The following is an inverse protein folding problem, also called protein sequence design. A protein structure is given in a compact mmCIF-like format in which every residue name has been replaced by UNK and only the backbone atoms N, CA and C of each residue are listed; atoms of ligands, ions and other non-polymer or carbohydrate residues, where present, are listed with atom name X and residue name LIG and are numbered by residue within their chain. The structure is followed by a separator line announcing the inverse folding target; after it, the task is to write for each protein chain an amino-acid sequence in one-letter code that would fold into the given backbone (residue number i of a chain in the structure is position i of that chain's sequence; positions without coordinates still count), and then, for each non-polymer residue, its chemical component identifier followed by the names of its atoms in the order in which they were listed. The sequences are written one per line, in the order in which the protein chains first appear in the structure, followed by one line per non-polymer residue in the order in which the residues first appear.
data_IF_254299056065
#
_entry.id   IF_254299056065
#
_cell.length_a   1.000
_cell.length_b   1.000
_cell.length_c   1.000
_cell.angle_alpha   90.00
_cell.angle_beta   90.00
_cell.angle_gamma   90.00
#
_symmetry.space_group_name_H-M   'P 1'
#
loop_
_entity.id
_entity.type
_entity.pdbx_description
1 polymer ?
#
# COMPACT_ATOMS: atom_id res chain seq x y z
N UNK A 1 42.64 26.86 -40.46
CA UNK A 1 43.11 26.45 -41.22
C UNK A 1 42.72 25.29 -42.17
N UNK A 2 42.01 24.86 -43.17
CA UNK A 2 41.61 23.65 -43.74
C UNK A 2 40.07 22.44 -43.62
N UNK A 3 39.50 23.43 -44.22
CA UNK A 3 38.02 22.64 -44.56
C UNK A 3 38.14 21.01 -45.24
N UNK A 4 37.52 20.26 -44.76
CA UNK A 4 36.73 19.19 -46.30
C UNK A 4 35.87 18.53 -46.03
N UNK A 5 35.15 18.88 -47.21
CA UNK A 5 34.07 18.57 -47.55
C UNK A 5 33.69 17.46 -48.08
N UNK A 6 32.85 16.61 -48.45
CA UNK A 6 32.10 15.70 -49.67
C UNK A 6 31.87 14.92 -49.00
N UNK A 7 30.44 13.76 -49.61
CA UNK A 7 29.55 14.16 -50.69
C UNK A 7 28.51 13.09 -50.72
N UNK A 8 27.21 13.39 -50.95
CA UNK A 8 26.32 12.70 -50.74
C UNK A 8 26.44 10.97 -51.84
N UNK A 9 25.62 10.25 -52.14
CA UNK A 9 25.35 9.34 -53.13
C UNK A 9 23.67 8.90 -52.44
N UNK A 10 22.75 9.38 -53.33
CA UNK A 10 21.82 8.81 -53.94
C UNK A 10 21.41 7.64 -54.66
N UNK A 11 20.72 6.33 -54.74
CA UNK A 11 20.83 5.73 -55.32
C UNK A 11 19.08 5.12 -55.41
N UNK A 12 18.22 5.71 -56.50
CA UNK A 12 16.53 5.62 -56.80
C UNK A 12 16.87 4.56 -57.66
N UNK A 13 16.30 3.67 -57.66
CA UNK A 13 15.79 2.54 -58.63
C UNK A 13 14.23 2.28 -58.36
N UNK A 14 13.58 2.88 -59.59
CA UNK A 14 12.45 2.31 -60.77
C UNK A 14 12.34 1.00 -60.80
N UNK A 15 11.44 0.48 -60.65
CA UNK A 15 10.58 -0.54 -60.92
C UNK A 15 9.23 -0.50 -61.36
N UNK A 16 8.52 -0.63 -62.80
CA UNK A 16 7.05 -0.32 -63.14
C UNK A 16 6.57 -1.36 -63.01
N UNK A 17 5.27 -1.28 -63.16
CA UNK A 17 4.02 -1.88 -62.97
C UNK A 17 4.37 -3.12 -64.22
N UNK A 18 3.25 -4.16 -63.70
CA UNK A 18 2.17 -4.96 -64.42
C UNK A 18 0.76 -4.91 -63.64
N UNK A 19 -0.42 -5.05 -64.28
CA UNK A 19 -1.40 -4.51 -64.06
C UNK A 19 -2.25 -6.08 -64.59
N UNK A 20 -2.91 -6.87 -63.45
CA UNK A 20 -3.89 -8.00 -63.71
C UNK A 20 -4.90 -7.77 -62.56
N UNK A 21 -5.93 -7.27 -62.81
CA UNK A 21 -7.12 -7.90 -62.46
C UNK A 21 -8.12 -8.83 -62.21
N UNK A 22 -8.33 -9.30 -60.73
CA UNK A 22 -9.36 -10.16 -60.94
C UNK A 22 -10.25 -9.64 -59.55
N UNK A 23 -11.16 -9.48 -59.75
CA UNK A 23 -12.70 -9.37 -58.45
C UNK A 23 -12.44 -10.58 -57.87
N UNK A 24 -12.59 -10.64 -56.38
CA UNK A 24 -13.08 -11.69 -55.37
C UNK A 24 -13.15 -10.44 -54.42
N UNK A 25 -14.41 -10.65 -53.59
CA UNK A 25 -15.34 -10.39 -52.84
C UNK A 25 -14.57 -10.19 -50.83
N UNK A 26 -15.14 -8.34 -50.88
CA UNK A 26 -14.67 -8.10 -49.70
C UNK A 26 -15.10 -9.12 -48.39
N UNK A 27 -14.37 -9.67 -47.83
CA UNK A 27 -14.19 -10.09 -46.47
C UNK A 27 -13.74 -8.64 -45.58
N UNK A 28 -14.57 -8.03 -44.42
CA UNK A 28 -14.86 -7.63 -43.68
C UNK A 28 -13.87 -8.47 -42.55
N UNK A 29 -12.87 -8.29 -42.54
CA UNK A 29 -11.72 -9.28 -40.93
C UNK A 29 -11.88 -7.59 -40.55
N UNK A 30 -12.87 -8.14 -39.52
CA UNK A 30 -12.98 -7.62 -38.20
C UNK A 30 -11.53 -7.59 -37.08
N UNK A 31 -10.40 -6.64 -37.26
CA UNK A 31 -9.44 -6.86 -36.69
C UNK A 31 -9.79 -6.55 -35.23
N UNK A 32 -10.06 -7.67 -34.30
CA UNK A 32 -10.59 -7.18 -32.78
C UNK A 32 -8.82 -7.34 -32.21
N UNK A 33 -8.44 -6.31 -32.43
CA UNK A 33 -7.23 -6.04 -31.30
C UNK A 33 -8.06 -6.63 -30.29
N UNK A 34 -7.98 -7.21 -29.57
CA UNK A 34 -7.66 -8.23 -28.48
C UNK A 34 -6.89 -7.02 -27.38
N UNK A 35 -6.77 -5.73 -26.66
CA UNK A 35 -6.28 -5.39 -25.92
C UNK A 35 -6.62 -6.30 -24.75
N UNK A 36 -5.43 -7.05 -24.54
CA UNK A 36 -5.38 -7.99 -23.22
C UNK A 36 -6.05 -6.81 -22.04
N UNK A 37 -6.65 -7.01 -21.61
CA UNK A 37 -6.93 -6.08 -20.25
C UNK A 37 -6.03 -6.75 -19.32
N UNK A 38 -4.84 -5.90 -18.92
CA UNK A 38 -3.73 -6.32 -17.44
C UNK A 38 -5.17 -6.17 -16.49
N UNK A 39 -5.11 -6.85 -15.81
CA UNK A 39 -5.93 -7.10 -14.23
C UNK A 39 -5.62 -6.44 -13.28
N UNK A 40 -5.87 -5.44 -13.16
CA UNK A 40 -5.15 -4.58 -12.34
C UNK A 40 -5.18 -5.03 -10.40
N UNK A 41 -5.78 -5.78 -10.28
CA UNK A 41 -6.50 -6.67 -8.77
C UNK A 41 -5.21 -7.70 -8.83
N UNK A 42 -4.19 -7.66 -10.14
CA UNK A 42 -2.89 -9.06 -10.10
C UNK A 42 -1.78 -8.25 -9.62
N UNK A 43 -1.98 -6.83 -9.99
CA UNK A 43 -0.57 -6.27 -9.48
C UNK A 43 -0.92 -5.51 -7.84
N UNK A 44 -1.75 -6.15 -7.37
CA UNK A 44 -1.82 -5.73 -5.57
C UNK A 44 -0.69 -6.79 -5.10
N UNK A 45 -0.37 -6.11 -4.05
CA UNK A 45 0.82 -6.45 -3.09
C UNK A 45 0.36 -7.18 -2.00
N UNK A 46 -0.39 -8.33 -1.72
CA UNK A 46 -1.54 -8.69 -0.82
C UNK A 46 -0.23 -8.68 0.65
N UNK A 47 -0.31 -8.75 2.08
CA UNK A 47 -0.01 -8.81 2.88
C UNK A 47 -0.62 -8.76 4.32
N UNK A 48 0.20 -7.99 5.28
CA UNK A 48 -0.32 -7.75 6.63
C UNK A 48 0.68 -6.99 7.35
N UNK A 49 -0.01 -6.15 8.14
CA UNK A 49 0.34 -4.92 8.82
C UNK A 49 0.63 -5.64 10.01
N UNK A 50 2.05 -5.74 10.65
CA UNK A 50 2.77 -6.34 11.87
C UNK A 50 1.63 -5.42 13.18
N UNK A 51 1.37 -4.58 13.20
CA UNK A 51 0.20 -4.79 14.28
C UNK A 51 -1.06 -5.82 14.94
N UNK A 52 -1.22 -6.52 13.83
CA UNK A 52 -1.71 -7.62 13.80
C UNK A 52 -1.45 -8.64 14.80
N UNK A 53 -0.31 -8.71 15.39
CA UNK A 53 0.61 -9.59 15.75
C UNK A 53 1.17 -8.45 16.81
N UNK A 54 0.72 -7.27 17.61
CA UNK A 54 1.51 -6.70 18.72
C UNK A 54 1.45 -6.86 19.61
N UNK A 55 0.96 -8.81 19.97
CA UNK A 55 0.89 -9.23 21.02
C UNK A 55 2.43 -10.17 21.43
N UNK A 56 3.25 -10.00 20.10
CA UNK A 56 4.48 -11.01 20.20
C UNK A 56 5.52 -10.18 19.72
N UNK A 57 6.64 -10.50 19.85
CA UNK A 57 7.79 -9.80 19.69
C UNK A 57 7.73 -9.84 17.70
N UNK A 58 8.90 -9.06 16.96
CA UNK A 58 9.03 -9.32 16.09
C UNK A 58 9.49 -10.69 15.41
N UNK A 59 10.05 -11.03 15.62
CA UNK A 59 10.71 -12.66 15.39
C UNK A 59 9.41 -13.46 15.00
N UNK A 60 8.91 -13.59 16.27
CA UNK A 60 7.68 -14.47 16.51
C UNK A 60 6.49 -13.81 15.69
N UNK A 61 6.56 -12.84 15.48
CA UNK A 61 5.60 -11.73 14.18
C UNK A 61 5.45 -12.83 12.86
N UNK A 62 7.43 -12.25 12.84
CA UNK A 62 7.94 -13.11 11.18
C UNK A 62 7.20 -14.56 11.25
N UNK A 63 7.34 -15.61 12.42
CA UNK A 63 6.97 -16.62 12.01
C UNK A 63 5.42 -16.82 11.97
N UNK A 64 4.16 -16.28 12.14
CA UNK A 64 3.00 -16.21 12.02
C UNK A 64 2.89 -15.88 10.55
N UNK A 65 3.59 -14.74 10.17
CA UNK A 65 3.22 -14.20 8.73
C UNK A 65 3.72 -15.46 7.98
N UNK A 66 5.00 -16.23 7.94
CA UNK A 66 5.30 -17.21 7.37
C UNK A 66 4.50 -18.65 7.16
N UNK A 67 3.86 -18.74 8.47
CA UNK A 67 2.98 -19.72 8.51
C UNK A 67 1.37 -19.65 7.79
N UNK A 68 1.40 -18.26 7.69
CA UNK A 68 0.16 -17.86 7.21
C UNK A 68 0.07 -17.61 5.71
N UNK A 69 1.49 -17.87 5.10
CA UNK A 69 1.86 -18.02 3.58
C UNK A 69 1.56 -16.35 2.92
N UNK A 70 2.02 -15.37 3.51
CA UNK A 70 2.01 -13.86 3.22
C UNK A 70 3.62 -13.18 2.22
N UNK A 71 3.70 -12.76 1.81
CA UNK A 71 4.76 -12.20 1.47
C UNK A 71 5.34 -10.69 1.57
N UNK A 72 4.48 -9.64 1.75
CA UNK A 72 4.34 -8.68 2.28
C UNK A 72 4.20 -8.19 3.70
N UNK A 73 4.79 -7.22 4.57
CA UNK A 73 4.14 -7.14 5.87
C UNK A 73 4.47 -5.79 5.99
N UNK A 74 4.03 -4.92 6.68
CA UNK A 74 4.00 -3.41 7.56
C UNK A 74 4.31 -3.46 8.94
N UNK A 75 6.07 -3.33 9.12
CA UNK A 75 6.22 -3.56 10.41
C UNK A 75 6.14 -2.19 10.94
N UNK A 76 6.39 -1.80 12.00
CA UNK A 76 6.12 -0.32 12.86
C UNK A 76 7.10 -0.19 14.08
N UNK A 77 7.17 0.80 14.20
CA UNK A 77 8.61 1.15 15.03
C UNK A 77 8.52 1.09 16.43
N UNK A 78 7.04 1.07 17.02
CA UNK A 78 6.65 0.73 18.59
C UNK A 78 6.05 -0.73 18.39
N UNK A 79 6.80 -1.82 17.96
CA UNK A 79 6.62 -3.86 17.99
C UNK A 79 8.09 -3.63 18.69
N UNK A 80 7.98 -4.41 19.67
CA UNK A 80 9.38 -5.44 20.15
C UNK A 80 9.82 -5.42 19.42
N UNK A 81 11.48 -5.61 19.60
CA UNK A 81 12.61 -6.27 18.42
C UNK A 81 12.72 -7.51 18.75
N UNK A 82 12.34 -7.98 20.19
CA UNK A 82 12.42 -9.00 20.82
C UNK A 82 13.53 -9.42 21.29
N UNK A 83 13.90 -10.28 22.39
CA UNK A 83 14.83 -10.74 23.21
C UNK A 83 16.47 -10.26 22.82
N UNK A 84 16.44 -10.23 21.43
CA UNK A 84 18.25 -10.06 21.27
C UNK A 84 18.39 -8.95 21.28
N UNK A 85 17.63 -8.07 21.06
CA UNK A 85 17.62 -7.06 21.32
C UNK A 85 17.41 -5.49 22.36
N UNK A 86 17.04 -6.52 23.53
CA UNK A 86 16.62 -6.67 25.09
C UNK A 86 15.69 -5.70 25.02
N UNK A 87 13.83 -6.49 24.10
CA UNK A 87 12.61 -5.99 23.81
C UNK A 87 12.98 -4.29 23.40
N UNK A 88 13.86 -3.86 23.35
CA UNK A 88 13.81 -2.93 22.84
C UNK A 88 12.71 -2.24 21.36
N UNK A 89 12.04 -1.04 21.34
CA UNK A 89 10.97 -1.18 20.41
C UNK A 89 12.19 -0.91 19.00
N UNK A 90 11.29 -1.03 17.67
CA UNK A 90 12.27 -0.73 16.51
C UNK A 90 12.80 0.16 16.50
N UNK A 91 11.79 1.68 16.90
CA UNK A 91 12.07 2.48 16.78
C UNK A 91 13.31 2.76 17.05
N UNK A 92 13.75 2.35 18.32
CA UNK A 92 15.04 2.83 19.50
C UNK A 92 16.53 1.58 18.86
N UNK A 93 16.27 1.19 17.66
CA UNK A 93 17.16 0.19 17.33
C UNK A 93 18.56 1.28 16.51
N UNK A 94 19.97 1.00 16.37
CA UNK A 94 20.62 1.38 15.32
C UNK A 94 20.52 0.75 14.40
N UNK A 95 21.43 1.42 13.34
CA UNK A 95 21.17 1.07 11.43
C UNK A 95 22.11 -0.62 11.48
N UNK A 96 23.24 -0.87 12.50
CA UNK A 96 23.45 -2.42 12.57
C UNK A 96 22.38 -3.45 12.89
N UNK A 97 21.46 -3.16 14.12
CA UNK A 97 20.32 -3.73 14.35
C UNK A 97 19.14 -3.79 14.16
N UNK A 98 19.03 -2.79 12.49
CA UNK A 98 17.95 -2.84 11.74
C UNK A 98 18.19 -3.87 10.92
N UNK A 99 19.39 -3.75 10.13
CA UNK A 99 20.14 -4.67 9.29
C UNK A 99 19.96 -6.25 9.55
N UNK A 100 20.05 -6.38 10.89
CA UNK A 100 19.81 -7.57 11.31
C UNK A 100 18.20 -8.31 11.67
N UNK A 101 17.12 -6.96 11.32
CA UNK A 101 15.76 -7.44 11.49
C UNK A 101 15.73 -7.22 9.87
N UNK A 102 16.35 -6.59 8.69
CA UNK A 102 15.92 -7.00 7.72
C UNK A 102 16.93 -8.33 7.03
N UNK A 103 17.71 -8.84 7.80
CA UNK A 103 18.45 -10.13 7.13
C UNK A 103 16.77 -11.42 8.21
N UNK A 104 16.50 -11.34 8.53
CA UNK A 104 15.11 -12.15 9.44
C UNK A 104 14.48 -12.03 8.56
N UNK A 105 13.66 -10.71 7.99
CA UNK A 105 12.58 -10.50 7.23
C UNK A 105 13.03 -11.35 5.51
N UNK A 106 14.17 -10.83 5.01
CA UNK A 106 14.67 -11.93 3.92
C UNK A 106 14.79 -13.32 4.03
N UNK A 107 15.47 -13.65 5.15
CA UNK A 107 15.89 -15.26 5.38
C UNK A 107 14.21 -15.68 5.93
N UNK A 108 13.26 -15.10 5.55
CA UNK A 108 11.34 -16.16 5.34
C UNK A 108 11.19 -15.60 4.11
N UNK A 109 11.85 -14.90 2.84
CA UNK A 109 11.22 -14.65 1.71
C UNK A 109 10.45 -13.64 2.17
N UNK A 110 10.32 -12.83 2.77
CA UNK A 110 9.21 -11.60 2.99
C UNK A 110 10.05 -10.35 2.67
N UNK A 111 9.01 -9.17 2.20
CA UNK A 111 9.55 -8.18 1.80
C UNK A 111 8.53 -6.80 2.87
N UNK A 112 9.48 -6.10 3.34
CA UNK A 112 9.20 -4.38 3.70
C UNK A 112 9.27 -3.60 2.95
N UNK A 113 8.10 -2.97 2.84
CA UNK A 113 7.91 -1.80 1.00
C UNK A 113 7.05 -0.61 2.01
N UNK A 114 6.47 -1.04 3.02
CA UNK A 114 5.76 0.21 3.78
C UNK A 114 6.35 -0.17 5.40
N UNK A 115 6.55 1.36 6.18
CA UNK A 115 6.83 1.21 7.86
C UNK A 115 6.04 2.04 8.51
N UNK A 116 5.44 1.34 9.18
CA UNK A 116 4.35 2.46 10.22
C UNK A 116 5.07 3.52 11.19
N UNK A 117 5.00 4.25 11.50
CA UNK A 117 6.02 5.41 12.25
C UNK A 117 5.46 6.27 13.03
N UNK A 118 5.77 6.63 14.12
CA UNK A 118 4.98 7.75 15.33
C UNK A 118 5.88 8.50 15.32
N UNK A 119 6.28 9.62 14.81
CA UNK A 119 6.55 10.87 14.67
C UNK A 119 6.06 11.89 16.32
N UNK A 120 7.17 12.70 16.68
CA UNK A 120 6.85 13.51 17.73
C UNK A 120 6.08 14.93 17.58
N UNK A 121 6.16 15.88 18.47
CA UNK A 121 6.24 17.40 17.65
C UNK A 121 7.23 18.11 17.32
N UNK A 122 8.75 17.77 16.86
CA UNK A 122 9.26 18.62 16.61
C UNK A 122 9.95 17.77 15.11
N UNK A 123 10.27 18.31 14.02
CA UNK A 123 11.06 18.01 13.00
C UNK A 123 12.37 17.02 13.30
N UNK A 124 13.04 17.28 13.99
CA UNK A 124 14.23 16.04 14.77
C UNK A 124 13.16 14.78 15.10
N UNK A 125 12.36 14.96 15.30
CA UNK A 125 11.64 13.59 15.80
C UNK A 125 11.26 12.71 14.71
N UNK A 126 10.53 13.40 13.53
CA UNK A 126 9.73 13.47 12.71
C UNK A 126 11.41 12.51 11.56
N UNK A 127 12.33 13.29 11.33
CA UNK A 127 13.57 12.85 10.93
C UNK A 127 14.80 11.75 10.95
N UNK A 128 14.44 11.22 12.55
CA UNK A 128 14.69 9.95 13.24
C UNK A 128 13.75 8.79 12.67
N UNK A 129 12.06 8.70 12.70
CA UNK A 129 11.51 7.94 11.49
C UNK A 129 11.84 8.19 10.39
N UNK A 130 12.40 8.68 9.53
CA UNK A 130 12.82 8.68 8.08
C UNK A 130 14.12 8.42 8.07
N UNK A 131 15.19 8.32 8.88
CA UNK A 131 16.38 7.96 9.04
C UNK A 131 16.16 6.34 9.14
N UNK A 132 15.29 5.97 10.24
CA UNK A 132 14.86 4.12 9.87
C UNK A 132 14.07 4.05 8.92
N UNK A 133 13.37 4.76 8.51
CA UNK A 133 12.70 4.23 7.52
C UNK A 133 13.52 4.06 5.70
N UNK A 134 14.56 4.50 6.02
CA UNK A 134 15.76 4.38 4.89
C UNK A 134 16.42 3.46 5.05
N UNK A 135 17.17 3.56 6.27
CA UNK A 135 17.80 2.19 6.80
C UNK A 135 16.77 0.58 6.94
N UNK A 136 15.49 0.84 6.53
CA UNK A 136 14.36 -0.58 6.27
C UNK A 136 14.91 -0.39 4.95
N UNK A 137 14.67 0.39 4.16
CA UNK A 137 14.71 0.47 2.23
C UNK A 137 13.58 0.59 2.07
N UNK A 138 12.51 0.67 2.78
CA UNK A 138 11.39 1.09 2.66
C UNK A 138 11.08 2.30 1.72
N UNK A 139 9.33 2.05 0.53
CA UNK A 139 8.72 2.83 -0.22
C UNK A 139 8.05 3.66 0.67
N UNK A 140 7.43 3.54 1.39
CA UNK A 140 6.52 4.18 2.62
C UNK A 140 6.33 4.49 3.85
N UNK A 141 6.26 5.65 4.69
CA UNK A 141 6.32 5.62 5.94
C UNK A 141 4.09 5.68 6.02
N UNK A 142 3.87 4.74 6.81
CA UNK A 142 2.40 5.11 7.19
C UNK A 142 2.58 5.79 8.91
N UNK A 143 1.36 6.91 8.45
CA UNK A 143 1.44 7.63 9.97
C UNK A 143 0.32 8.38 9.79
N UNK A 144 0.26 9.58 10.93
CA UNK A 144 -0.91 10.89 10.84
C UNK A 144 0.09 11.76 10.96
N UNK A 145 0.22 12.68 10.37
CA UNK A 145 1.48 14.24 10.11
C UNK A 145 0.09 14.98 11.08
N UNK A 146 0.91 15.75 12.37
CA UNK A 146 -0.24 17.05 12.74
C UNK A 146 -0.18 18.08 11.53
N UNK A 147 -1.21 18.67 12.26
CA UNK A 147 -1.71 19.53 10.79
C UNK A 147 -0.91 20.97 10.91
N UNK A 148 -0.12 20.92 11.63
CA UNK A 148 1.21 22.21 11.40
C UNK A 148 2.12 21.90 10.82
N UNK A 149 2.34 20.71 10.76
CA UNK A 149 3.50 19.83 10.45
C UNK A 149 3.82 19.64 8.93
N UNK A 150 2.42 19.67 7.92
CA UNK A 150 2.20 19.18 6.67
C UNK A 150 3.69 19.08 5.34
N UNK A 151 3.66 20.84 5.71
CA UNK A 151 4.98 21.27 4.76
C UNK A 151 6.62 21.02 5.12
N UNK A 152 6.83 20.55 6.26
CA UNK A 152 8.04 20.43 6.90
C UNK A 152 7.90 18.65 6.92
N UNK A 153 7.35 18.23 6.95
CA UNK A 153 6.91 16.34 6.52
C UNK A 153 7.30 15.88 5.02
N UNK A 154 6.66 16.93 4.33
CA UNK A 154 6.50 16.65 2.89
C UNK A 154 7.49 17.41 2.53
N UNK A 155 8.37 18.38 2.30
CA UNK A 155 9.31 18.22 2.04
C UNK A 155 10.60 17.44 2.88
N UNK A 156 10.89 16.71 4.44
CA UNK A 156 11.58 15.90 4.38
C UNK A 156 11.33 14.41 3.54
N UNK A 157 10.13 14.23 3.40
CA UNK A 157 9.82 12.92 2.43
C UNK A 157 10.22 13.08 1.43
N UNK A 158 10.29 14.20 0.60
CA UNK A 158 10.68 14.39 -0.65
C UNK A 158 12.17 14.16 -0.31
N UNK A 159 13.23 14.69 0.58
CA UNK A 159 14.20 14.67 0.99
C UNK A 159 15.22 13.60 1.24
N UNK A 160 14.00 12.29 1.55
CA UNK A 160 14.44 10.69 1.70
C UNK A 160 13.85 10.10 0.15
N UNK A 161 13.08 10.54 -0.58
CA UNK A 161 12.49 9.95 -1.42
C UNK A 161 11.45 8.84 -1.43
N UNK A 162 10.72 9.17 0.14
CA UNK A 162 9.72 8.26 0.86
C UNK A 162 8.69 8.46 0.93
N UNK A 163 7.40 8.32 0.37
CA UNK A 163 6.35 8.92 0.40
C UNK A 163 5.25 8.69 1.70
N UNK A 164 4.81 9.63 1.76
CA UNK A 164 3.88 9.53 3.60
C UNK A 164 2.30 8.74 2.87
N UNK A 165 2.26 7.73 3.98
CA UNK A 165 0.68 7.53 3.11
C UNK A 165 0.19 7.49 4.71
N UNK A 166 -0.80 8.63 4.31
CA UNK A 166 -1.46 9.39 5.89
C UNK A 166 -2.46 8.02 5.93
N UNK A 167 -2.62 7.56 7.23
CA UNK A 167 -3.40 6.77 7.50
C UNK A 167 -4.72 6.77 8.83
N UNK A 168 -5.61 6.90 8.83
CA UNK A 168 -7.17 7.33 9.58
C UNK A 168 -7.03 6.05 10.46
N UNK A 169 -7.44 7.41 11.82
CA UNK A 169 -8.66 6.33 12.50
C UNK A 169 -9.57 7.01 13.09
N UNK A 170 -10.82 6.67 14.11
CA UNK A 170 -11.92 6.93 14.04
C UNK A 170 -11.82 8.51 14.65
N UNK A 171 -13.21 9.00 14.89
CA UNK A 171 -13.51 10.29 15.02
C UNK A 171 -13.45 10.83 16.60
N UNK A 172 -12.90 11.87 17.11
CA UNK A 172 -12.14 12.23 18.56
C UNK A 172 -10.69 11.20 19.16
N UNK A 173 -10.29 10.58 17.96
CA UNK A 173 -8.76 9.96 18.22
C UNK A 173 -7.49 10.80 16.83
N UNK A 174 -8.14 10.69 15.60
CA UNK A 174 -7.42 10.85 14.82
C UNK A 174 -8.14 11.93 13.66
N UNK A 175 -7.48 13.22 13.74
CA UNK A 175 -7.87 14.65 12.62
C UNK A 175 -8.01 13.83 11.01
N UNK A 176 -7.93 12.66 10.53
CA UNK A 176 -7.61 12.13 9.54
C UNK A 176 -9.11 10.54 9.51
N UNK A 177 -9.88 11.14 10.64
CA UNK A 177 -11.18 10.16 10.71
C UNK A 177 -11.96 10.34 9.69
N UNK A 178 -12.07 12.24 8.99
CA UNK A 178 -12.65 12.33 8.06
C UNK A 178 -12.11 12.75 6.54
N UNK A 179 -12.23 11.75 5.57
CA UNK A 179 -11.89 11.59 4.14
C UNK A 179 -11.19 13.52 3.57
N UNK A 180 -12.55 14.45 4.23
CA UNK A 180 -12.25 15.70 3.72
C UNK A 180 -10.59 16.22 4.56
N UNK A 181 -10.52 15.65 5.46
CA UNK A 181 -9.05 16.65 5.99
C UNK A 181 -8.16 15.62 5.43
N UNK A 182 -8.11 14.68 5.12
CA UNK A 182 -6.68 13.76 4.45
C UNK A 182 -6.65 14.76 3.12
N UNK A 183 -7.89 14.80 2.30
CA UNK A 183 -7.73 15.45 1.17
C UNK A 183 -6.89 17.55 0.89
N UNK A 184 -7.57 17.95 2.28
CA UNK A 184 -6.96 18.98 2.90
C UNK A 184 -4.95 18.98 2.80
N UNK A 185 -4.74 17.37 3.93
CA UNK A 185 -3.26 17.56 3.63
C UNK A 185 -2.77 17.06 2.54
N UNK A 186 -3.30 16.29 1.34
CA UNK A 186 -2.57 16.10 0.37
C UNK A 186 -2.76 17.60 -1.09
N UNK A 187 -3.15 18.45 -0.34
CA UNK A 187 -3.28 19.61 -1.50
C UNK A 187 -1.97 20.20 -0.96
N UNK A 188 -1.17 20.63 -2.08
CA UNK A 188 0.15 21.33 -2.01
C UNK A 188 1.56 20.26 -1.35
N UNK A 189 1.34 19.16 -1.07
CA UNK A 189 2.59 17.83 -0.51
C UNK A 189 2.22 16.72 -1.47
N UNK A 190 3.22 16.60 -2.45
CA UNK A 190 3.39 15.81 -3.42
C UNK A 190 3.66 14.46 -2.96
N UNK A 191 4.66 14.76 -1.96
CA UNK A 191 4.82 13.43 -1.23
C UNK A 191 3.80 12.44 -0.36
N UNK A 192 2.48 13.10 -0.53
CA UNK A 192 1.58 12.59 0.08
C UNK A 192 0.83 11.70 -0.34
N UNK A 193 0.32 10.85 0.02
CA UNK A 193 -0.83 9.85 -0.31
C UNK A 193 -1.80 9.19 1.08
N UNK A 194 -2.37 8.24 0.77
CA UNK A 194 -3.57 6.99 1.82
C UNK A 194 -3.28 6.11 1.95
N UNK A 195 -3.04 5.89 3.26
CA UNK A 195 -2.86 4.75 3.75
C UNK A 195 -4.84 4.40 4.35
N UNK A 196 -5.40 3.96 3.98
CA UNK A 196 -6.98 3.95 3.80
C UNK A 196 -7.17 2.46 4.69
N UNK A 197 -7.69 2.79 5.62
CA UNK A 197 -8.27 1.95 7.10
C UNK A 197 -9.63 1.70 6.98
N UNK A 198 -10.19 0.50 6.16
CA UNK A 198 -11.18 0.20 6.22
C UNK A 198 -12.39 0.11 7.14
N UNK A 199 -11.78 -0.21 8.12
CA UNK A 199 -12.59 -0.30 9.70
C UNK A 199 -12.89 1.02 10.54
N UNK A 200 -11.89 2.20 10.54
CA UNK A 200 -11.68 3.58 10.88
C UNK A 200 -13.06 4.28 10.81
N UNK A 201 -12.91 4.45 9.75
CA UNK A 201 -14.27 4.88 9.07
C UNK A 201 -15.94 4.66 9.56
N UNK A 202 -16.08 3.46 9.25
CA UNK A 202 -17.58 2.61 9.93
C UNK A 202 -17.60 3.40 11.38
N UNK A 203 -15.86 3.47 12.02
CA UNK A 203 -16.45 3.41 14.01
C UNK A 203 -17.15 5.36 14.13
N UNK A 204 -16.80 6.28 13.32
CA UNK A 204 -17.14 7.39 12.48
C UNK A 204 -18.22 7.77 11.62
N UNK A 205 -19.51 6.55 11.18
CA UNK A 205 -20.45 6.56 10.76
C UNK A 205 -20.07 6.59 9.17
N UNK A 206 -18.83 7.06 8.74
CA UNK A 206 -18.54 7.21 7.11
C UNK A 206 -18.94 5.65 6.91
N UNK A 207 -19.10 5.56 5.39
CA UNK A 207 -19.27 4.29 4.47
C UNK A 207 -17.45 4.22 4.11
N UNK A 208 -16.99 3.20 3.75
CA UNK A 208 -15.61 2.89 3.64
C UNK A 208 -15.67 3.16 1.74
N UNK A 209 -16.92 2.70 1.32
CA UNK A 209 -16.88 2.89 -0.05
C UNK A 209 -16.62 4.51 -0.92
N UNK A 210 -17.27 5.05 0.35
CA UNK A 210 -17.74 6.63 -0.06
C UNK A 210 -16.36 7.41 0.16
N UNK A 211 -15.52 7.27 0.92
CA UNK A 211 -14.01 7.42 1.30
C UNK A 211 -13.43 7.21 0.66
N UNK A 212 -13.45 5.42 -0.31
CA UNK A 212 -12.68 5.44 -1.03
C UNK A 212 -12.42 5.94 -2.43
N UNK A 213 -14.38 6.04 -2.88
CA UNK A 213 -13.91 7.55 -4.17
C UNK A 213 -13.68 8.61 -3.85
N UNK A 214 -13.82 8.66 -2.87
CA UNK A 214 -13.80 10.82 -2.23
C UNK A 214 -11.95 10.68 -2.56
N UNK A 215 -11.23 9.23 -2.07
CA UNK A 215 -9.94 9.60 -2.21
C UNK A 215 -9.13 8.82 -3.39
N UNK A 216 -9.96 8.69 -4.12
CA UNK A 216 -9.40 7.95 -5.48
C UNK A 216 -8.15 9.11 -6.48
N UNK A 217 -6.96 8.44 -6.90
CA UNK A 217 -5.96 8.87 -7.09
C UNK A 217 -4.92 8.50 -6.39
N UNK A 218 -5.28 8.62 -4.95
CA UNK A 218 -4.15 8.85 -3.74
C UNK A 218 -4.21 7.64 -3.09
N UNK A 219 -4.69 6.70 -3.02
CA UNK A 219 -4.56 5.61 -2.10
C UNK A 219 -3.35 4.58 -3.10
N UNK A 220 -2.08 4.28 -1.65
CA UNK A 220 -1.17 3.70 -1.80
C UNK A 220 -0.93 2.61 -1.33
N UNK A 221 -1.72 2.40 -0.18
CA UNK A 221 -2.09 1.44 0.87
C UNK A 221 -3.36 1.10 1.50
N UNK A 222 -4.03 0.17 1.39
CA UNK A 222 -5.23 0.17 2.48
C UNK A 222 -5.18 -1.27 3.57
N UNK A 223 -5.63 -0.73 4.79
CA UNK A 223 -5.98 -1.82 5.53
C UNK A 223 -7.31 -2.22 5.78
N UNK A 224 -7.16 -3.82 5.57
CA UNK A 224 -8.21 -4.53 5.48
C UNK A 224 -8.68 -4.98 7.19
N UNK A 225 -9.41 -3.77 8.03
CA UNK A 225 -10.03 -4.02 8.81
C UNK A 225 -11.49 -3.88 8.74
N UNK A 226 -12.39 -4.61 9.60
CA UNK A 226 -13.80 -4.82 9.58
C UNK A 226 -13.98 -4.58 10.70
N UNK A 227 -15.73 -3.87 11.20
CA UNK A 227 -15.89 -3.76 12.69
C UNK A 227 -17.33 -3.93 12.55
N UNK A 228 -18.13 -5.03 13.57
CA UNK A 228 -19.79 -5.44 13.78
C UNK A 228 -20.52 -4.30 13.24
N UNK A 229 -20.42 -3.26 13.34
CA UNK A 229 -21.53 -2.11 13.60
C UNK A 229 -20.89 -0.82 12.68
N UNK A 230 -21.66 0.54 12.76
CA UNK A 230 -21.25 1.67 12.31
C UNK A 230 -21.74 2.65 13.91
N UNK A 231 -20.42 3.67 14.07
CA UNK A 231 -21.19 4.87 15.40
C UNK A 231 -21.02 3.98 16.49
N UNK A 232 -19.80 3.40 16.43
CA UNK A 232 -19.17 2.96 17.66
C UNK A 232 -17.68 2.76 17.85
N UNK A 233 -16.93 3.79 18.59
CA UNK A 233 -15.42 3.58 18.07
C UNK A 233 -15.22 2.70 19.28
N UNK A 234 -16.10 2.24 20.21
CA UNK A 234 -15.39 1.06 21.20
C UNK A 234 -15.63 -0.20 20.50
N UNK A 235 -16.16 -0.83 19.48
CA UNK A 235 -15.98 -2.01 19.11
C UNK A 235 -14.38 -2.13 18.85
N UNK A 236 -14.32 -3.55 18.98
CA UNK A 236 -13.51 -4.35 18.43
C UNK A 236 -13.35 -4.97 17.18
N UNK A 237 -12.36 -5.18 16.45
CA UNK A 237 -12.49 -5.53 15.09
C UNK A 237 -12.91 -6.71 14.88
N UNK A 238 -13.60 -7.28 13.93
CA UNK A 238 -13.81 -8.41 13.53
C UNK A 238 -13.54 -9.23 12.71
N UNK A 239 -13.32 -10.30 11.80
CA UNK A 239 -12.77 -11.60 11.00
C UNK A 239 -13.22 -10.80 9.74
N UNK A 240 -12.45 -9.85 8.90
CA UNK A 240 -12.70 -9.52 7.57
C UNK A 240 -13.36 -10.14 6.78
N UNK A 241 -14.56 -9.32 6.43
CA UNK A 241 -15.96 -9.82 5.64
C UNK A 241 -17.07 -10.53 6.59
N UNK A 242 -17.07 -10.32 7.72
CA UNK A 242 -17.79 -10.80 8.67
C UNK A 242 -18.69 -9.56 9.81
N UNK A 243 -18.49 -8.31 8.85
CA UNK A 243 -18.77 -7.11 9.61
C UNK A 243 -19.55 -6.37 8.18
N UNK A 244 -19.39 -4.73 8.98
CA UNK A 244 -20.11 -4.09 7.38
C UNK A 244 -19.46 -3.74 6.50
N UNK A 245 -18.18 -3.57 7.04
CA UNK A 245 -17.46 -2.96 5.71
C UNK A 245 -17.76 -4.24 4.27
N UNK A 246 -18.07 -3.56 3.06
CA UNK A 246 -18.67 -4.04 1.97
C UNK A 246 -17.33 -4.20 0.85
N UNK A 247 -16.26 -5.13 1.15
CA UNK A 247 -15.15 -5.40 0.26
C UNK A 247 -15.20 -5.70 -0.85
N UNK A 248 -16.35 -6.61 -1.52
CA UNK A 248 -16.51 -6.56 -2.87
C UNK A 248 -16.58 -5.43 -3.55
N UNK A 249 -17.57 -4.69 -2.84
CA UNK A 249 -17.91 -3.03 -3.99
C UNK A 249 -16.60 -2.04 -3.87
N UNK A 250 -16.05 -2.48 -2.42
CA UNK A 250 -14.39 -1.61 -2.72
C UNK A 250 -13.62 -2.17 -3.50
N UNK A 251 -13.12 -3.68 -3.17
CA UNK A 251 -12.53 -3.86 -4.52
C UNK A 251 -12.57 -3.74 -5.74
N UNK A 252 -13.71 -3.81 -6.22
CA UNK A 252 -13.94 -3.27 -7.44
C UNK A 252 -14.25 -2.13 -8.19
N UNK A 253 -14.08 -0.98 -6.86
CA UNK A 253 -13.98 0.57 -6.96
C UNK A 253 -12.28 0.81 -6.97
N UNK A 254 -11.49 0.03 -6.27
CA UNK A 254 -9.87 -0.05 -6.23
C UNK A 254 -9.57 -0.42 -7.76
N UNK A 255 -10.17 -1.81 -7.92
CA UNK A 255 -10.01 -1.78 -9.36
C UNK A 255 -9.95 -1.16 -10.63
N UNK A 256 -10.98 -0.29 -10.37
CA UNK A 256 -11.37 0.93 -11.02
C UNK A 256 -10.52 1.89 -11.57
N UNK A 257 -10.11 2.20 -10.39
CA UNK A 257 -9.37 3.27 -9.85
C UNK A 257 -7.42 2.52 -10.09
N UNK A 258 -7.77 1.67 -10.88
CA UNK A 258 -6.59 1.27 -11.48
C UNK A 258 -5.23 0.93 -10.08
N UNK A 259 -5.93 0.76 -8.84
CA UNK A 259 -4.84 0.51 -7.69
C UNK A 259 -3.55 -0.17 -7.87
N UNK A 260 -2.49 0.05 -7.91
CA UNK A 260 -0.92 -0.45 -8.09
C UNK A 260 -0.39 -0.34 -6.13
N UNK A 261 -1.02 -0.46 -5.17
CA UNK A 261 -0.76 -0.36 -3.79
C UNK A 261 -0.64 -1.45 -3.34
N UNK A 262 -0.22 -1.27 -1.81
CA UNK A 262 -0.47 -2.58 -1.00
C UNK A 262 -1.60 -3.08 -0.23
N UNK A 263 -2.33 -4.19 -0.10
CA UNK A 263 -3.16 -4.10 0.84
C UNK A 263 -2.77 -5.31 2.12
N UNK A 264 -2.95 -4.69 3.31
CA UNK A 264 -2.63 -5.69 4.34
C UNK A 264 -3.90 -5.66 5.26
N UNK A 265 -3.90 -7.00 5.84
CA UNK A 265 -4.59 -7.08 6.54
C UNK A 265 -4.02 -6.49 7.95
N UNK A 266 -5.01 -5.12 8.50
CA UNK A 266 -4.76 -5.08 10.20
C UNK A 266 -5.86 -5.36 11.11
N UNK A 267 -5.38 -5.89 12.36
CA UNK A 267 -6.28 -6.11 13.53
C UNK A 267 -5.92 -5.31 14.70
N UNK A 268 -6.81 -4.76 15.72
CA UNK A 268 -6.26 -4.16 16.51
C UNK A 268 -6.50 -4.86 18.15
N UNK A 269 -7.45 -5.75 17.52
CA UNK A 269 -7.67 -6.58 19.10
C UNK A 269 -6.69 -7.82 18.86
N UNK A 270 -6.92 -8.27 19.99
CA UNK A 270 -5.49 -10.00 19.85
C UNK A 270 -7.14 -10.61 20.41
N UNK A 271 -7.42 -11.39 19.61
CA UNK A 271 -7.66 -13.11 20.25
C UNK A 271 -7.09 -13.82 21.23
N UNK A 272 -8.29 -14.35 21.99
CA UNK A 272 -7.42 -15.60 22.89
C UNK A 272 -6.74 -16.39 21.56
N UNK A 273 -5.67 -16.67 22.19
CA UNK A 273 -4.82 -17.84 20.93
C UNK A 273 -4.06 -17.20 20.31
N UNK A 274 -4.60 -15.79 20.05
CA UNK A 274 -3.54 -15.14 18.70
C UNK A 274 -4.43 -15.07 17.88
N UNK A 275 -3.97 -14.17 16.79
CA UNK A 275 -4.98 -13.67 15.63
C UNK A 275 -4.31 -14.32 14.46
N UNK A 276 -3.63 -15.57 14.54
CA UNK A 276 -2.86 -16.02 13.42
C UNK A 276 -4.50 -17.06 12.42
N UNK A 277 -5.43 -17.79 13.33
CA UNK A 277 -5.86 -18.11 13.13
C UNK A 277 -7.46 -17.63 12.28
N UNK A 278 -7.88 -16.23 12.91
CA UNK A 278 -8.62 -15.31 12.09
C UNK A 278 -7.82 -15.06 10.76
N UNK A 279 -6.61 -14.31 10.66
CA UNK A 279 -5.56 -13.91 9.46
C UNK A 279 -5.74 -15.13 8.09
N UNK A 280 -6.08 -16.28 8.55
CA UNK A 280 -6.10 -17.13 7.62
C UNK A 280 -7.21 -17.68 6.95
N UNK A 281 -8.41 -17.35 7.66
CA UNK A 281 -9.57 -17.08 7.35
C UNK A 281 -10.17 -15.68 6.51
N UNK A 282 -8.93 -15.11 6.70
CA UNK A 282 -8.98 -13.65 5.91
C UNK A 282 -8.24 -13.32 4.64
N UNK A 283 -7.08 -14.07 5.23
CA UNK A 283 -6.52 -14.61 3.47
C UNK A 283 -7.42 -15.27 2.68
N UNK A 284 -7.98 -16.12 2.93
CA UNK A 284 -8.75 -17.04 2.11
C UNK A 284 -9.96 -15.95 1.44
N UNK A 285 -10.78 -15.45 2.85
CA UNK A 285 -11.84 -14.56 2.02
C UNK A 285 -11.03 -13.51 1.03
N UNK A 286 -10.00 -12.89 1.31
CA UNK A 286 -9.45 -11.77 0.43
C UNK A 286 -9.09 -12.75 -0.98
N UNK A 287 -8.52 -14.01 -1.10
CA UNK A 287 -8.73 -14.19 -2.23
C UNK A 287 -9.93 -14.89 -3.50
N UNK A 288 -10.79 -15.60 -2.46
CA UNK A 288 -12.28 -15.57 -2.98
C UNK A 288 -12.93 -14.21 -3.49
N UNK A 289 -12.58 -13.14 -2.67
CA UNK A 289 -13.61 -11.92 -3.52
C UNK A 289 -12.23 -11.41 -4.64
N UNK A 290 -10.67 -11.13 -4.95
CA UNK A 290 -10.18 -10.80 -5.36
C UNK A 290 -10.68 -11.99 -6.67
N UNK A 291 -10.75 -13.08 -6.80
CA UNK A 291 -10.77 -14.24 -8.02
C UNK A 291 -11.71 -13.92 -8.22
N UNK A 292 -13.00 -13.09 -8.09
CA UNK A 292 -14.60 -12.43 -8.83
C UNK A 292 -14.54 -11.63 -9.00
N UNK A 293 -13.38 -10.68 -8.92
CA UNK A 293 -13.40 -9.50 -10.15
C UNK A 293 -12.85 -9.70 -11.52
N UNK A 294 -12.95 -10.83 -11.94
CA UNK A 294 -12.63 -11.07 -13.46
C UNK A 294 -13.52 -10.05 -14.22
#
# INVERSE_FOLDING_TARGET
MKKLIAQLATLLLFFTACNNGQTTANKSTSDSTTTSSVDPAKDWKFGIALWTFHDVDFPTSLNRVDSAGLTYIEPNTFHSAGPEFKDSTIGQLCPASIDKLKDMIKQKGLKAESLYVVGGSTIDSWKKQFDIAKEFGVKYVTTEPPLNMWDQIDSLAGAYGIMVAIHDHWKGFSHYWNPDTTLMALKGHPNFGVCADLGHWPKSGIHPLDAVKKLSGHILIVHLKDIAAYNDPSLKDVVVGTGVVKFPEIFAELKKQNLKGYIYIERDSVEPGGNLASVKKEIKYYNDQVNKLK
#
